data_IF_369455908366
#
_entry.id   IF_369455908366
#
_cell.length_a   1.000
_cell.length_b   1.000
_cell.length_c   1.000
_cell.angle_alpha   90.00
_cell.angle_beta   90.00
_cell.angle_gamma   90.00
#
_symmetry.space_group_name_H-M   'P 1'
#
loop_
_entity.id
_entity.type
_entity.pdbx_description
1 polymer ?
#
# COMPACT_ATOMS: atom_id res chain seq x y z
N UNK A 1 -32.93 3.17 -40.23
CA UNK A 1 -31.61 2.45 -40.27
C UNK A 1 -30.69 3.71 -39.70
N UNK A 2 -29.93 3.11 -38.49
CA UNK A 2 -28.79 3.17 -37.87
C UNK A 2 -27.95 4.93 -38.67
N UNK A 3 -28.31 5.54 -36.88
CA UNK A 3 -27.59 5.58 -36.00
C UNK A 3 -26.38 5.20 -36.23
N UNK A 4 -25.31 6.15 -35.96
CA UNK A 4 -23.93 5.92 -35.10
C UNK A 4 -23.35 7.07 -35.63
N UNK A 5 -23.68 8.74 -34.29
CA UNK A 5 -22.48 9.39 -34.11
C UNK A 5 -21.97 8.91 -32.82
N UNK A 6 -20.88 8.58 -32.57
CA UNK A 6 -20.14 8.43 -31.56
C UNK A 6 -19.67 9.94 -31.01
N UNK A 7 -20.55 10.27 -30.40
CA UNK A 7 -20.23 11.73 -29.10
C UNK A 7 -19.30 10.67 -28.01
N UNK A 8 -18.02 11.02 -28.07
CA UNK A 8 -16.93 11.08 -27.08
C UNK A 8 -16.79 12.50 -26.41
N UNK A 9 -17.24 11.91 -25.36
CA UNK A 9 -16.38 12.86 -24.13
C UNK A 9 -17.33 14.26 -23.52
N UNK A 10 -18.98 13.37 -23.03
CA UNK A 10 -19.94 14.51 -22.16
C UNK A 10 -18.88 15.33 -20.76
N UNK A 11 -18.29 15.95 -21.17
CA UNK A 11 -17.56 17.15 -20.59
C UNK A 11 -18.00 17.17 -18.87
N UNK A 12 -17.74 16.46 -17.99
CA UNK A 12 -17.29 16.62 -16.30
C UNK A 12 -18.22 17.89 -15.98
N UNK A 13 -19.16 17.54 -15.48
CA UNK A 13 -19.98 18.75 -14.93
C UNK A 13 -19.23 20.22 -14.15
N UNK A 14 -19.28 21.04 -15.33
CA UNK A 14 -18.87 22.41 -14.51
C UNK A 14 -18.59 22.67 -13.23
N UNK A 15 -19.06 22.09 -12.19
CA UNK A 15 -19.65 22.30 -11.53
C UNK A 15 -18.85 21.62 -9.97
N UNK A 16 -18.23 20.62 -10.65
CA UNK A 16 -17.23 19.40 -9.91
C UNK A 16 -15.50 20.47 -10.52
N UNK A 17 -15.77 20.83 -11.63
CA UNK A 17 -14.42 21.45 -12.13
C UNK A 17 -14.17 22.53 -11.11
N UNK A 18 -15.56 23.37 -11.09
CA UNK A 18 -15.38 24.57 -10.12
C UNK A 18 -14.83 24.81 -8.50
N UNK A 19 -16.09 23.29 -8.51
CA UNK A 19 -15.10 22.93 -6.65
C UNK A 19 -13.85 22.97 -6.52
N UNK A 20 -13.53 21.81 -7.05
CA UNK A 20 -12.13 21.23 -7.05
C UNK A 20 -11.21 22.72 -7.65
N UNK A 21 -11.46 23.92 -8.44
CA UNK A 21 -10.67 24.36 -8.49
C UNK A 21 -10.64 25.63 -7.81
N UNK A 22 -11.12 25.26 -7.12
CA UNK A 22 -11.02 26.29 -5.68
C UNK A 22 -10.12 26.48 -4.60
N UNK A 23 -9.63 25.15 -4.80
CA UNK A 23 -8.42 24.49 -3.85
C UNK A 23 -7.45 24.09 -5.53
N UNK A 24 -6.21 25.28 -5.36
CA UNK A 24 -5.28 24.99 -5.89
C UNK A 24 -4.31 23.44 -6.39
N UNK A 25 -5.19 22.61 -6.01
CA UNK A 25 -4.60 21.26 -6.25
C UNK A 25 -5.02 20.33 -7.63
N UNK A 26 -5.85 20.97 -8.88
CA UNK A 26 -6.05 20.57 -9.87
C UNK A 26 -4.65 20.75 -10.75
N UNK A 27 -4.70 20.42 -11.70
CA UNK A 27 -3.75 21.01 -13.01
C UNK A 27 -4.46 20.39 -14.38
N UNK A 28 -4.34 21.15 -15.36
CA UNK A 28 -4.79 20.78 -17.03
C UNK A 28 -4.21 19.61 -17.32
N UNK A 29 -2.88 19.46 -17.21
CA UNK A 29 -1.85 18.47 -17.58
C UNK A 29 -0.29 18.31 -16.66
N UNK A 30 0.06 17.29 -16.39
CA UNK A 30 1.35 16.67 -16.03
C UNK A 30 0.55 17.15 -14.48
N UNK A 31 -0.52 16.54 -13.84
CA UNK A 31 -0.53 16.26 -12.99
C UNK A 31 -0.12 14.45 -12.25
N UNK A 32 0.49 14.25 -11.18
CA UNK A 32 0.85 13.16 -10.36
C UNK A 32 -0.25 12.13 -10.36
N UNK A 33 -1.31 12.56 -10.19
CA UNK A 33 -2.34 11.49 -9.81
C UNK A 33 -3.48 12.26 -10.67
N UNK A 34 -4.65 10.77 -11.73
CA UNK A 34 -5.87 11.26 -12.03
C UNK A 34 -6.61 10.47 -11.39
N UNK A 35 -7.78 11.41 -11.40
CA UNK A 35 -9.47 10.30 -10.95
C UNK A 35 -10.11 11.10 -12.13
N UNK A 36 -11.08 9.87 -12.96
CA UNK A 36 -11.57 10.15 -13.79
C UNK A 36 -11.92 11.63 -14.83
N UNK A 37 -10.41 11.53 -15.24
CA UNK A 37 -9.96 12.33 -16.01
C UNK A 37 -9.37 13.94 -15.60
N UNK A 38 -9.86 14.14 -14.09
CA UNK A 38 -9.34 15.34 -13.56
C UNK A 38 -7.73 14.97 -12.97
N UNK A 39 -6.64 16.19 -13.21
CA UNK A 39 -5.98 15.57 -12.75
C UNK A 39 -5.35 16.49 -11.81
N UNK A 40 -4.32 15.88 -10.35
CA UNK A 40 -4.01 16.25 -9.27
C UNK A 40 -2.37 16.70 -9.09
N UNK A 41 -1.98 17.52 -8.67
CA UNK A 41 -0.76 17.71 -8.16
C UNK A 41 -0.11 16.74 -7.24
N UNK A 42 -0.59 16.39 -6.67
CA UNK A 42 -0.25 14.97 -5.22
C UNK A 42 -1.41 14.48 -5.29
N UNK A 43 -0.73 12.74 -4.60
CA UNK A 43 -2.06 11.93 -4.54
C UNK A 43 -2.76 12.48 -3.39
N UNK A 44 -2.28 13.33 -2.26
CA UNK A 44 -3.00 13.14 -0.96
C UNK A 44 -4.56 14.16 -2.13
N UNK A 45 -3.92 15.20 -2.58
CA UNK A 45 -5.51 15.60 -3.31
C UNK A 45 -6.09 15.01 -4.23
N UNK A 46 -5.74 14.25 -4.59
CA UNK A 46 -6.36 12.98 -5.38
C UNK A 46 -7.25 12.24 -4.28
N UNK A 47 -6.91 11.81 -3.51
CA UNK A 47 -7.62 11.25 -2.23
C UNK A 47 -8.15 11.91 -1.39
N UNK A 48 -8.51 13.24 -1.56
CA UNK A 48 -9.54 14.35 -0.88
C UNK A 48 -10.44 14.88 -1.10
N UNK A 49 -10.48 14.36 -2.80
CA UNK A 49 -11.61 14.40 -4.16
C UNK A 49 -11.88 13.40 -4.74
N UNK A 50 -11.28 12.38 -4.37
CA UNK A 50 -12.03 11.21 -4.78
C UNK A 50 -13.47 10.60 -4.26
N UNK A 51 -14.52 10.01 -5.32
CA UNK A 51 -15.92 9.69 -4.49
C UNK A 51 -15.25 8.32 -4.01
N UNK A 52 -16.68 8.24 -3.18
CA UNK A 52 -16.57 6.13 -3.09
C UNK A 52 -16.62 6.18 -4.07
N UNK A 53 -16.05 4.25 -4.22
CA UNK A 53 -16.28 3.33 -5.23
C UNK A 53 -15.00 3.83 -6.16
N UNK A 54 -14.39 4.81 -6.37
CA UNK A 54 -13.57 5.49 -7.47
C UNK A 54 -12.15 4.73 -7.49
N UNK A 55 -11.45 5.18 -8.23
CA UNK A 55 -10.40 4.57 -8.50
C UNK A 55 -9.29 5.91 -8.43
N UNK A 56 -8.34 6.08 -8.12
CA UNK A 56 -7.26 7.09 -8.10
C UNK A 56 -5.79 6.16 -9.27
N UNK A 57 -5.80 6.67 -10.12
CA UNK A 57 -4.71 6.44 -11.25
C UNK A 57 -3.25 7.02 -11.10
N UNK A 58 -2.00 6.41 -10.62
CA UNK A 58 -1.19 7.54 -10.92
C UNK A 58 -0.52 7.50 -12.36
N UNK A 59 0.23 8.80 -12.34
CA UNK A 59 0.37 9.52 -13.40
C UNK A 59 1.94 9.63 -13.64
N UNK A 60 2.76 9.91 -12.81
CA UNK A 60 3.71 9.74 -12.56
C UNK A 60 4.59 9.28 -11.33
N UNK A 61 5.54 9.08 -10.65
CA UNK A 61 6.74 8.98 -9.98
C UNK A 61 6.70 9.91 -8.65
N UNK A 62 6.17 9.68 -7.55
CA UNK A 62 5.77 10.89 -6.43
C UNK A 62 7.09 10.55 -5.28
N UNK A 63 7.77 11.63 -4.99
CA UNK A 63 8.58 11.40 -3.95
C UNK A 63 7.74 12.54 -3.50
N UNK A 64 7.60 12.42 -1.92
CA UNK A 64 6.56 12.44 -1.08
C UNK A 64 7.43 13.48 0.11
N UNK A 65 6.25 14.22 0.72
CA UNK A 65 7.13 15.40 1.74
C UNK A 65 6.40 14.82 3.21
N UNK A 66 5.16 14.28 3.06
CA UNK A 66 4.66 13.60 4.33
C UNK A 66 3.52 12.09 3.79
N UNK A 67 3.67 11.76 4.91
CA UNK A 67 2.33 10.38 4.82
C UNK A 67 1.70 11.22 3.85
N UNK A 68 0.85 10.46 2.95
CA UNK A 68 -0.80 10.19 1.85
C UNK A 68 -1.13 9.78 2.84
N UNK A 69 -2.41 10.72 3.39
CA UNK A 69 -3.48 9.74 4.76
C UNK A 69 -4.62 9.43 3.66
N UNK A 70 -5.06 8.63 3.73
CA UNK A 70 -6.40 7.87 3.58
C UNK A 70 -7.49 7.67 4.56
N UNK A 71 -8.55 9.15 4.55
CA UNK A 71 -9.24 9.04 6.12
C UNK A 71 -9.93 9.20 5.77
N UNK A 72 -10.98 8.76 5.20
CA UNK A 72 -12.51 9.43 4.59
C UNK A 72 -13.35 8.39 4.29
N UNK A 73 -13.07 6.68 5.21
CA UNK A 73 -14.80 6.15 5.15
C UNK A 73 -14.81 5.20 3.91
N UNK A 74 -14.25 5.93 2.91
CA UNK A 74 -14.54 5.57 1.44
C UNK A 74 -13.59 4.40 0.98
N UNK A 75 -14.11 3.44 0.23
CA UNK A 75 -13.71 2.58 -0.61
C UNK A 75 -13.11 2.97 -2.00
N UNK A 76 -11.67 2.99 -2.01
CA UNK A 76 -11.03 3.49 -3.14
C UNK A 76 -10.17 2.56 -3.65
N UNK A 77 -10.01 2.76 -5.11
CA UNK A 77 -8.96 2.04 -5.91
C UNK A 77 -7.89 2.72 -5.79
N UNK A 78 -6.64 2.61 -5.75
CA UNK A 78 -5.37 3.43 -5.84
C UNK A 78 -4.87 2.17 -7.10
N UNK A 79 -4.54 2.54 -8.37
CA UNK A 79 -4.03 1.93 -9.74
C UNK A 79 -2.83 2.88 -9.55
N UNK A 80 -1.56 1.97 -9.39
CA UNK A 80 -0.29 2.83 -8.99
C UNK A 80 0.10 2.51 -10.78
N UNK A 81 -0.03 2.20 -11.78
CA UNK A 81 0.22 2.01 -12.99
C UNK A 81 1.75 1.98 -13.37
N UNK A 82 2.00 1.33 -12.70
CA UNK A 82 4.06 0.82 -12.69
C UNK A 82 4.70 1.80 -12.71
N UNK A 83 4.40 3.18 -12.05
CA UNK A 83 5.02 4.44 -10.94
C UNK A 83 5.51 3.95 -9.61
N UNK A 84 6.29 4.95 -9.46
CA UNK A 84 6.85 4.78 -7.86
C UNK A 84 6.21 5.65 -6.86
N UNK A 85 5.94 5.25 -5.28
CA UNK A 85 5.78 6.23 -4.68
C UNK A 85 6.73 5.80 -3.32
N UNK A 86 7.39 6.85 -3.26
CA UNK A 86 9.05 7.05 -2.27
C UNK A 86 8.81 7.85 -1.68
N UNK A 87 9.96 8.47 -0.53
CA UNK A 87 10.83 9.44 0.01
C UNK A 87 11.72 9.96 -0.10
N UNK A 88 12.57 10.54 -0.41
CA UNK A 88 13.72 11.44 -0.27
C UNK A 88 14.39 11.80 1.09
N UNK A 89 13.69 12.73 1.65
CA UNK A 89 13.57 12.97 2.86
C UNK A 89 12.61 12.30 4.11
N UNK A 90 13.68 12.58 5.12
CA UNK A 90 12.98 11.92 6.48
C UNK A 90 11.75 12.72 6.39
N UNK A 91 10.62 11.60 6.75
CA UNK A 91 9.32 12.15 7.60
C UNK A 91 9.16 11.61 8.18
N UNK A 92 9.34 10.33 9.26
CA UNK A 92 9.38 9.87 10.23
C UNK A 92 8.79 10.99 11.80
N UNK A 93 7.60 10.78 12.07
CA UNK A 93 7.53 11.69 13.08
C UNK A 93 7.54 13.11 12.94
N UNK A 94 7.54 13.60 11.57
CA UNK A 94 7.87 15.05 11.25
C UNK A 94 6.61 15.87 11.64
N UNK A 95 5.36 14.79 11.81
CA UNK A 95 4.22 15.39 11.97
C UNK A 95 3.51 14.13 12.70
N UNK A 96 2.80 14.00 13.86
CA UNK A 96 2.39 13.23 14.87
C UNK A 96 1.40 11.99 13.75
N UNK A 97 1.94 10.81 13.58
CA UNK A 97 1.20 9.90 12.91
C UNK A 97 2.14 9.38 11.17
N UNK A 98 3.22 10.29 11.07
CA UNK A 98 4.05 10.58 10.10
C UNK A 98 4.83 9.04 9.82
N UNK A 99 4.14 7.77 9.55
CA UNK A 99 4.73 6.49 9.95
C UNK A 99 4.95 5.77 8.80
N UNK A 100 4.32 6.16 7.40
CA UNK A 100 4.42 5.35 6.32
C UNK A 100 4.26 6.39 4.94
N UNK A 101 5.06 5.69 3.48
CA UNK A 101 4.45 6.64 2.88
C UNK A 101 3.05 6.54 2.36
N UNK A 102 1.91 5.37 2.80
CA UNK A 102 0.12 5.67 2.81
C UNK A 102 -0.01 4.92 4.36
N UNK A 103 -0.89 5.88 4.66
CA UNK A 103 -1.58 5.55 6.07
C UNK A 103 -3.26 5.41 5.97
N UNK A 104 -3.52 4.05 6.06
CA UNK A 104 -5.57 4.19 6.00
C UNK A 104 -5.77 4.62 7.52
N UNK A 105 -6.60 5.17 7.47
CA UNK A 105 -7.12 5.62 8.76
C UNK A 105 -8.76 5.83 8.74
N UNK A 106 -9.62 5.75 9.77
CA UNK A 106 -11.24 6.16 10.62
C UNK A 106 -11.46 5.09 9.52
N UNK A 107 -11.39 3.59 9.22
CA UNK A 107 -12.21 2.75 8.53
C UNK A 107 -12.29 3.10 7.41
N UNK A 108 -11.17 3.81 6.40
CA UNK A 108 -10.83 3.51 5.15
C UNK A 108 -10.96 2.05 4.29
N UNK A 109 -11.13 2.10 3.17
CA UNK A 109 -11.31 0.54 2.29
C UNK A 109 -10.48 1.22 1.00
N UNK A 110 -8.77 0.91 0.98
CA UNK A 110 -8.15 0.64 0.26
C UNK A 110 -7.69 -0.39 -1.23
N UNK A 111 -8.13 -0.65 -2.17
CA UNK A 111 -7.33 -1.41 -3.28
C UNK A 111 -6.28 -1.20 -3.73
N UNK A 112 -4.61 -1.53 -3.75
CA UNK A 112 -3.99 -1.09 -4.56
C UNK A 112 -3.44 -2.40 -5.73
N UNK A 113 -3.56 -1.94 -7.31
CA UNK A 113 -3.05 -2.33 -8.39
C UNK A 113 -2.53 -1.81 -9.09
N UNK A 114 -1.89 -2.46 -9.70
CA UNK A 114 -1.41 -1.99 -11.46
C UNK A 114 0.38 -1.74 -10.87
N UNK A 115 0.68 -2.60 -10.16
CA UNK A 115 2.23 -2.88 -10.68
C UNK A 115 3.28 -1.98 -10.33
N UNK A 116 2.43 -0.87 -9.42
CA UNK A 116 3.17 0.15 -8.58
C UNK A 116 4.78 -0.25 -7.71
N UNK A 117 5.85 0.48 -7.50
CA UNK A 117 6.50 0.29 -6.52
C UNK A 117 6.27 1.28 -5.11
N UNK A 118 6.47 1.31 -3.88
CA UNK A 118 6.15 1.72 -2.64
C UNK A 118 7.60 1.20 -1.82
N UNK A 119 8.66 2.65 -2.13
CA UNK A 119 9.69 2.59 -1.52
C UNK A 119 10.17 3.52 -0.71
N UNK A 120 10.50 3.10 0.83
CA UNK A 120 10.64 3.86 2.01
C UNK A 120 12.09 4.49 1.84
N UNK A 121 12.51 5.23 2.53
CA UNK A 121 13.90 6.03 2.37
C UNK A 121 14.47 4.76 3.77
N UNK A 122 15.72 4.51 3.71
CA UNK A 122 15.98 3.67 4.83
C UNK A 122 16.35 4.68 5.83
N UNK A 123 16.22 4.10 7.21
CA UNK A 123 15.99 4.91 8.18
C UNK A 123 15.01 5.20 9.00
N UNK A 124 14.05 5.21 8.22
CA UNK A 124 12.37 6.57 7.99
C UNK A 124 11.52 5.50 8.37
N UNK A 125 10.32 5.31 7.41
CA UNK A 125 9.13 4.79 7.56
C UNK A 125 8.79 3.35 6.82
N UNK A 126 7.47 3.52 7.03
CA UNK A 126 6.66 1.80 6.40
C UNK A 126 6.66 2.28 5.35
N UNK A 127 5.91 1.32 3.92
CA UNK A 127 5.46 1.57 2.59
C UNK A 127 4.48 1.58 3.00
N UNK A 128 3.53 0.91 3.83
CA UNK A 128 1.84 1.53 4.17
C UNK A 128 1.83 0.78 5.59
N UNK A 129 1.19 1.42 6.54
CA UNK A 129 0.47 1.11 7.07
C UNK A 129 -0.91 1.25 7.82
N UNK A 130 -2.04 0.61 8.36
CA UNK A 130 -3.13 0.06 8.56
C UNK A 130 -3.99 0.38 9.94
N UNK A 131 -4.82 1.38 10.52
CA UNK A 131 -5.34 2.12 11.28
C UNK A 131 -6.58 1.75 11.53
N UNK A 132 -7.36 2.12 12.59
CA UNK A 132 -8.76 2.56 12.87
C UNK A 132 -9.66 1.60 12.26
N UNK A 133 -9.39 0.34 12.09
CA UNK A 133 -10.26 -0.58 11.38
C UNK A 133 -10.57 -0.74 10.34
N UNK A 134 -9.64 0.16 9.28
CA UNK A 134 -9.05 0.02 8.21
C UNK A 134 -8.98 -0.97 7.56
N UNK A 135 -9.22 -1.30 6.13
CA UNK A 135 -8.60 -2.32 5.19
C UNK A 135 -8.24 -1.90 3.89
N UNK A 136 -7.38 -2.57 3.93
CA UNK A 136 -6.17 -2.34 3.06
C UNK A 136 -5.74 -3.97 1.99
N UNK A 137 -6.17 -3.83 0.79
CA UNK A 137 -6.24 -5.02 0.08
C UNK A 137 -5.37 -4.59 -1.13
N UNK A 138 -4.04 -5.55 -1.73
CA UNK A 138 -2.77 -5.41 -2.42
C UNK A 138 -2.99 -6.68 -3.03
N UNK A 139 -3.28 -6.19 -4.46
CA UNK A 139 -3.27 -7.21 -5.63
C UNK A 139 -1.38 -7.45 -5.81
N UNK A 140 -1.15 -6.86 -6.00
CA UNK A 140 0.48 -6.61 -6.85
C UNK A 140 1.00 -5.28 -6.41
N UNK A 141 2.53 -5.19 -6.74
CA UNK A 141 3.32 -4.77 -6.47
C UNK A 141 4.80 -4.76 -6.26
N UNK A 142 5.63 -3.97 -5.67
CA UNK A 142 6.62 -3.72 -5.04
C UNK A 142 6.72 -3.46 -3.90
N UNK A 143 7.01 -3.72 -2.30
CA UNK A 143 6.67 -2.87 -1.16
C UNK A 143 7.64 -2.80 0.05
N UNK A 144 8.49 -2.54 0.00
CA UNK A 144 9.77 -2.11 0.51
C UNK A 144 9.89 -0.79 1.61
N UNK A 145 9.51 -1.40 3.25
CA UNK A 145 9.88 -0.57 4.05
C UNK A 145 11.21 -0.32 4.74
N UNK A 146 11.32 0.47 5.57
CA UNK A 146 12.63 0.47 6.49
C UNK A 146 12.62 -0.78 7.24
N UNK A 147 11.71 -1.14 8.23
CA UNK A 147 11.70 -2.26 8.66
C UNK A 147 10.63 -3.17 8.74
N UNK A 148 9.61 -2.56 8.05
CA UNK A 148 8.24 -3.33 8.61
C UNK A 148 7.67 -2.88 6.83
N UNK A 149 7.54 -3.64 5.74
CA UNK A 149 6.63 -3.32 4.30
C UNK A 149 5.62 -2.56 4.61
N UNK A 150 4.61 -3.80 5.82
CA UNK A 150 2.98 -3.42 5.59
C UNK A 150 2.76 -3.49 7.78
N UNK A 151 2.30 -2.31 8.20
CA UNK A 151 2.20 -2.52 9.36
C UNK A 151 0.59 -2.24 9.44
N UNK A 152 -0.01 -3.28 10.09
CA UNK A 152 -1.63 -3.30 11.42
C UNK A 152 -1.44 -3.19 12.33
N UNK A 153 -2.19 -1.97 12.83
CA UNK A 153 -2.26 -1.79 14.10
C UNK A 153 -3.74 -1.95 14.46
N UNK A 154 -4.82 -1.54 13.84
CA UNK A 154 -6.17 -1.50 14.05
C UNK A 154 -6.42 -1.72 13.35
N UNK A 155 -7.39 -3.04 11.95
CA UNK A 155 -7.87 -3.18 10.82
C UNK A 155 -7.59 -4.30 9.77
N UNK A 156 -7.64 -4.57 8.73
CA UNK A 156 -6.96 -5.69 7.75
C UNK A 156 -6.53 -5.32 6.83
N UNK A 157 -4.84 -6.24 6.22
CA UNK A 157 -4.16 -6.19 5.25
C UNK A 157 -4.98 -7.60 4.81
N UNK A 158 -5.45 -7.44 3.43
CA UNK A 158 -5.37 -8.14 2.91
C UNK A 158 -4.44 -8.48 1.37
N UNK A 159 -3.13 -9.51 1.52
CA UNK A 159 -2.08 -9.73 0.81
C UNK A 159 -2.26 -11.00 -0.68
N UNK A 160 -2.90 -10.46 -1.44
CA UNK A 160 -3.25 -11.43 -2.91
C UNK A 160 -1.94 -11.70 -3.46
N UNK A 161 -0.90 -10.10 -3.99
CA UNK A 161 0.32 -10.67 -4.33
C UNK A 161 1.03 -9.39 -3.92
N UNK A 162 2.52 -9.46 -4.48
CA UNK A 162 3.53 -8.31 -4.87
C UNK A 162 4.73 -8.99 -4.39
N UNK A 163 5.68 -8.04 -4.05
CA UNK A 163 7.22 -8.53 -3.26
C UNK A 163 7.44 -7.56 -2.08
N UNK A 164 7.86 -8.19 -1.11
CA UNK A 164 7.88 -7.41 0.17
C UNK A 164 9.25 -7.60 0.82
N UNK A 165 9.79 -6.70 0.93
CA UNK A 165 11.24 -6.32 1.57
C UNK A 165 11.64 -5.30 2.58
N UNK A 166 12.28 -5.25 3.09
CA UNK A 166 12.93 -4.12 4.63
C UNK A 166 14.50 -3.86 3.89
N UNK A 167 15.10 -2.68 4.12
CA UNK A 167 16.05 -2.29 3.84
C UNK A 167 17.07 -2.23 5.12
N UNK A 168 16.80 -2.89 6.11
CA UNK A 168 16.94 -2.77 7.57
C UNK A 168 16.59 -3.79 8.29
N UNK A 169 17.74 -4.44 8.73
CA UNK A 169 17.17 -5.39 9.88
C UNK A 169 16.67 -4.80 11.03
N UNK A 170 15.83 -5.70 11.61
CA UNK A 170 15.06 -5.13 13.23
C UNK A 170 16.67 -5.44 13.93
N UNK A 171 17.48 -4.62 14.98
CA UNK A 171 18.63 -5.06 16.07
C UNK A 171 18.75 -6.41 16.25
N UNK A 172 17.23 -6.86 16.66
CA UNK A 172 17.38 -8.58 17.36
C UNK A 172 17.87 -9.02 16.32
N UNK A 173 18.76 -9.98 16.51
CA UNK A 173 19.18 -10.94 15.33
C UNK A 173 18.13 -12.27 15.12
N UNK A 174 17.33 -12.34 16.21
CA UNK A 174 16.42 -13.33 15.97
C UNK A 174 15.32 -13.01 15.10
N UNK A 175 15.15 -11.90 15.53
CA UNK A 175 14.13 -11.00 14.51
C UNK A 175 14.38 -10.18 13.22
N UNK A 176 15.53 -10.87 12.62
CA UNK A 176 16.13 -9.64 12.44
C UNK A 176 15.08 -9.23 10.59
N UNK A 177 14.69 -10.03 9.87
CA UNK A 177 13.28 -10.01 9.34
C UNK A 177 12.24 -10.19 9.79
N UNK A 178 11.82 -10.42 10.92
CA UNK A 178 10.30 -10.74 11.07
C UNK A 178 9.51 -10.16 11.02
N UNK A 179 9.75 -8.98 10.50
CA UNK A 179 8.40 -7.32 10.90
C UNK A 179 8.49 -6.99 9.57
N UNK A 180 8.66 -7.90 8.61
CA UNK A 180 8.39 -7.61 6.99
C UNK A 180 6.86 -7.29 7.05
N UNK A 181 6.41 -8.11 7.10
CA UNK A 181 4.60 -7.83 7.91
C UNK A 181 4.83 -7.87 9.35
N UNK A 182 4.45 -6.53 10.31
CA UNK A 182 4.22 -6.62 11.29
C UNK A 182 2.95 -6.21 11.51
N UNK A 183 1.46 -6.77 12.39
CA UNK A 183 0.50 -7.00 13.14
C UNK A 183 0.37 -7.12 14.43
N UNK A 184 0.43 -5.61 14.86
CA UNK A 184 0.83 -5.34 16.13
C UNK A 184 -0.29 -6.51 17.49
N UNK A 185 0.80 -7.36 18.08
CA UNK A 185 0.25 -8.39 19.03
C UNK A 185 -0.88 -7.95 19.71
N UNK A 186 -1.24 -6.68 20.63
CA UNK A 186 -2.58 -6.62 21.32
C UNK A 186 -3.18 -6.70 20.59
N UNK A 187 -3.54 -6.25 19.62
CA UNK A 187 -4.99 -5.69 18.76
C UNK A 187 -5.03 -7.00 18.25
N UNK A 188 -3.98 -7.71 17.27
CA UNK A 188 -4.44 -9.04 17.26
C UNK A 188 -4.86 -10.25 17.87
N UNK A 189 -4.50 -10.13 18.83
CA UNK A 189 -4.74 -11.34 20.39
C UNK A 189 -6.41 -10.97 20.30
N UNK A 190 -6.76 -9.60 20.34
CA UNK A 190 -8.20 -9.08 20.33
C UNK A 190 -8.86 -9.45 19.08
N UNK A 191 -8.27 -9.94 18.43
CA UNK A 191 -8.55 -10.11 16.78
C UNK A 191 -9.64 -9.03 16.18
N UNK A 192 -8.90 -7.36 16.41
CA UNK A 192 -9.23 -6.26 15.39
C UNK A 192 -8.14 -5.69 14.63
N UNK A 193 -6.74 -6.64 14.65
CA UNK A 193 -5.84 -6.41 13.61
C UNK A 193 -5.77 -7.67 13.16
N UNK A 194 -5.65 -7.99 12.22
CA UNK A 194 -5.14 -9.37 10.90
C UNK A 194 -4.63 -8.51 9.65
N UNK A 195 -3.85 -9.57 9.48
CA UNK A 195 -2.89 -9.78 8.26
C UNK A 195 -3.42 -11.16 7.07
N UNK A 196 -4.12 -10.95 6.37
CA UNK A 196 -4.39 -12.17 5.41
C UNK A 196 -3.79 -12.56 4.51
N UNK A 197 -2.72 -13.71 3.99
CA UNK A 197 -1.96 -13.77 3.05
C UNK A 197 -2.62 -15.13 2.03
N UNK A 198 -2.57 -15.08 0.98
CA UNK A 198 -3.20 -15.65 -0.32
C UNK A 198 -1.95 -15.59 -1.31
N UNK A 199 -0.84 -14.46 -1.93
CA UNK A 199 -0.01 -14.96 -2.41
C UNK A 199 1.58 -14.01 -2.10
N UNK A 200 1.99 -13.60 -2.71
CA UNK A 200 3.03 -12.72 -2.66
C UNK A 200 4.68 -13.54 -3.14
N UNK A 201 5.68 -12.72 -3.02
CA UNK A 201 6.69 -13.14 -2.37
C UNK A 201 7.67 -12.36 -1.40
N UNK A 202 8.22 -12.70 -0.35
CA UNK A 202 8.78 -12.39 0.59
C UNK A 202 10.33 -12.68 0.67
N UNK A 203 11.24 -11.35 0.79
CA UNK A 203 12.45 -11.64 1.07
C UNK A 203 13.17 -11.46 2.61
N UNK A 204 13.41 -13.18 2.70
CA UNK A 204 14.03 -13.08 4.19
C UNK A 204 12.87 -13.62 4.90
N UNK A 205 11.58 -13.55 4.75
CA UNK A 205 10.16 -13.69 5.53
C UNK A 205 9.87 -14.47 5.07
N UNK A 206 9.35 -15.50 6.12
CA UNK A 206 8.88 -16.41 6.20
C UNK A 206 6.78 -16.50 6.63
N UNK A 207 5.78 -15.82 5.81
CA UNK A 207 4.43 -15.27 6.30
C UNK A 207 3.64 -16.34 7.13
N UNK A 208 4.39 -17.82 7.13
CA UNK A 208 3.36 -18.54 7.93
C UNK A 208 4.17 -19.26 8.84
N UNK A 209 5.27 -18.37 9.29
CA UNK A 209 6.15 -18.57 10.55
C UNK A 209 7.11 -17.54 11.03
N UNK A 210 6.03 -16.78 11.27
CA UNK A 210 6.50 -15.31 12.04
C UNK A 210 6.62 -15.32 13.28
N UNK A 211 7.98 -14.82 14.07
CA UNK A 211 8.55 -14.72 15.02
C UNK A 211 8.51 -13.23 15.81
N UNK A 212 8.02 -12.71 15.10
CA UNK A 212 7.73 -10.86 15.51
C UNK A 212 6.60 -11.05 16.64
N UNK A 213 5.62 -11.82 15.75
CA UNK A 213 4.18 -10.81 16.39
C UNK A 213 3.54 -12.56 16.94
N UNK A 214 4.38 -12.93 17.76
CA UNK A 214 3.91 -14.62 18.81
C UNK A 214 4.54 -15.62 17.97
N UNK A 215 4.89 -16.27 18.75
CA UNK A 215 5.91 -17.61 18.17
C UNK A 215 5.27 -18.62 17.26
N UNK A 216 5.21 -18.35 16.04
CA UNK A 216 5.22 -19.32 14.95
C UNK A 216 3.97 -18.72 14.49
N UNK A 217 3.70 -17.50 14.31
CA UNK A 217 2.66 -17.17 13.72
C UNK A 217 2.13 -17.25 12.64
N UNK A 218 1.04 -17.44 11.64
CA UNK A 218 1.00 -17.70 10.85
C UNK A 218 -0.39 -17.07 9.61
N UNK A 219 -0.04 -15.93 8.87
CA UNK A 219 -0.48 -14.76 8.27
C UNK A 219 -1.31 -15.31 6.76
N UNK A 220 -0.73 -16.83 6.44
CA UNK A 220 -0.78 -17.56 5.18
C UNK A 220 -2.21 -18.48 5.37
N UNK A 221 -3.18 -17.80 4.50
CA UNK A 221 -4.71 -18.47 4.81
C UNK A 221 -5.20 -19.56 4.14
N UNK A 222 -5.38 -20.09 5.20
CA UNK A 222 -6.21 -22.06 4.42
C UNK A 222 -6.13 -21.99 3.18
N UNK A 223 -5.73 -23.06 2.77
CA UNK A 223 -5.27 -23.67 1.17
C UNK A 223 -4.58 -23.10 0.57
N UNK A 224 -3.60 -21.91 1.39
CA UNK A 224 -2.43 -21.68 0.58
C UNK A 224 -1.31 -22.36 1.68
N UNK A 225 0.26 -22.09 1.00
CA UNK A 225 1.31 -22.67 1.32
C UNK A 225 2.48 -21.51 1.31
N UNK A 226 4.06 -21.79 1.93
CA UNK A 226 4.53 -21.01 1.57
C UNK A 226 5.65 -22.22 0.90
N UNK A 227 6.48 -21.95 -0.41
CA UNK A 227 7.07 -22.72 -1.04
C UNK A 227 8.67 -21.23 -0.62
N UNK A 228 9.89 -22.12 -0.22
CA UNK A 228 11.38 -21.32 0.13
C UNK A 228 12.24 -21.74 -1.11
N UNK A 229 12.93 -20.67 -1.80
CA UNK A 229 13.79 -20.92 -2.81
C UNK A 229 14.84 -19.86 -2.83
N UNK A 230 16.24 -20.35 -2.29
CA UNK A 230 17.76 -19.97 -2.11
C UNK A 230 17.82 -19.17 -4.26
N UNK A 231 18.66 -17.93 -4.18
CA UNK A 231 18.82 -17.90 -5.31
C UNK A 231 20.81 -18.33 -5.37
N UNK A 232 21.24 -18.90 -6.38
CA UNK A 232 22.21 -18.84 -6.73
C UNK A 232 23.08 -17.54 -6.93
N UNK A 233 24.26 -17.50 -6.25
CA UNK A 233 25.26 -16.11 -6.14
C UNK A 233 24.76 -15.37 -4.92
N UNK A 234 23.68 -15.22 -4.46
CA UNK A 234 23.34 -14.47 -3.66
C UNK A 234 23.03 -14.86 -2.01
N UNK A 235 24.23 -14.76 -1.11
CA UNK A 235 24.74 -15.21 -0.14
C UNK A 235 23.26 -14.85 0.65
N UNK A 236 22.85 -15.41 1.76
CA UNK A 236 21.66 -14.71 2.27
C UNK A 236 20.62 -14.32 2.02
N UNK A 237 20.02 -14.92 0.64
CA UNK A 237 18.88 -14.30 0.26
C UNK A 237 18.28 -15.91 -0.11
N UNK A 238 16.90 -15.65 1.19
CA UNK A 238 15.79 -16.20 0.45
C UNK A 238 14.32 -15.93 0.21
N UNK A 239 14.14 -16.50 -0.64
CA UNK A 239 12.62 -15.96 -1.11
C UNK A 239 11.77 -17.01 -0.52
N UNK A 240 10.41 -16.12 -0.22
CA UNK A 240 9.39 -17.25 0.38
C UNK A 240 8.28 -17.18 -0.55
N UNK A 241 7.46 -17.82 -1.48
CA UNK A 241 6.73 -17.57 -2.13
C UNK A 241 5.53 -18.54 -1.99
N UNK A 242 4.48 -17.39 -1.39
CA UNK A 242 2.79 -17.87 -1.03
C UNK A 242 2.21 -18.48 -2.66
N UNK A 243 1.28 -19.85 -2.34
CA UNK A 243 0.94 -20.38 -3.80
C UNK A 243 -0.13 -21.35 -3.18
N UNK A 244 -1.62 -21.53 -3.85
CA UNK A 244 -2.08 -22.10 -3.78
C UNK A 244 -1.65 -24.03 -3.28
N UNK A 245 -2.29 -24.24 -2.22
CA UNK A 245 -1.72 -25.38 -1.32
C UNK A 245 -2.47 -26.37 -2.53
N UNK A 246 -1.78 -27.84 -2.37
CA UNK A 246 -1.82 -28.94 -3.26
C UNK A 246 -3.18 -30.04 -2.33
#
# INVERSE_FOLDING_TARGET
MNGSEKEVNSVLTEDKIQEASKNSSVVAEGGVAEVNGIQFKTIQAAFDNVSDGETVVLREDADIENTIVLDNKKDITLNANGKKIYNTKDIWDVKEGDWSLISLRNSASLTITGNGSFIAKSNDIYAIDVQDGSTCTIENGVYVGNITAVYVLEGTAVINGGNYSIIQSYPDSKKATEFVLNCHDKEREQGIASIVVTGGTYTNFNPSDCWAEGEHTNFVKEGYSVESKTVDGQIGVTYYIVVVAD
#
